data_IF_544234108918
#
_entry.id   IF_544234108918
#
_cell.length_a   1.000
_cell.length_b   1.000
_cell.length_c   1.000
_cell.angle_alpha   90.00
_cell.angle_beta   90.00
_cell.angle_gamma   90.00
#
_symmetry.space_group_name_H-M   'P 1'
#
loop_
_entity.id
_entity.type
_entity.pdbx_description
1 polymer ?
#
# COMPACT_ATOMS: atom_id res chain seq x y z
N UNK A 1 29.68 -71.83 -7.43
CA UNK A 1 28.12 -71.75 -8.21
C UNK A 1 27.43 -73.31 -7.59
N UNK A 2 26.88 -72.83 -6.64
CA UNK A 2 25.39 -72.11 -7.08
C UNK A 2 24.70 -71.86 -5.64
N UNK A 3 24.89 -70.90 -4.99
CA UNK A 3 24.30 -70.83 -3.40
C UNK A 3 23.28 -70.04 -3.50
N UNK A 4 21.84 -70.56 -3.71
CA UNK A 4 20.66 -69.57 -3.71
C UNK A 4 20.27 -69.10 -2.43
N UNK A 5 20.39 -67.87 -2.31
CA UNK A 5 19.27 -67.07 -0.76
C UNK A 5 18.51 -67.09 -1.56
N UNK A 6 17.21 -67.32 -1.10
CA UNK A 6 15.81 -67.31 -1.41
C UNK A 6 15.93 -65.70 -0.19
N UNK A 7 15.54 -64.88 -1.11
CA UNK A 7 14.64 -63.12 -0.05
C UNK A 7 13.47 -63.81 -0.23
N UNK A 8 12.71 -63.41 1.06
CA UNK A 8 11.55 -63.60 1.44
C UNK A 8 11.31 -61.93 1.30
N UNK A 9 10.66 -61.40 0.26
CA UNK A 9 10.05 -60.40 0.50
C UNK A 9 8.85 -60.27 1.99
N UNK A 10 8.57 -59.59 2.67
CA UNK A 10 7.00 -59.47 3.61
C UNK A 10 6.80 -58.04 3.08
N UNK A 11 5.97 -58.06 2.67
CA UNK A 11 4.80 -56.83 2.22
C UNK A 11 3.80 -56.45 3.76
N UNK A 12 4.26 -55.67 4.52
CA UNK A 12 3.52 -54.80 5.37
C UNK A 12 2.81 -54.51 5.03
N UNK A 13 1.46 -54.32 4.34
CA UNK A 13 0.22 -53.54 4.00
C UNK A 13 -0.25 -52.99 5.70
N UNK A 14 0.47 -52.06 5.92
CA UNK A 14 0.02 -50.72 6.69
C UNK A 14 -0.83 -49.96 6.29
N UNK A 15 -2.68 -50.53 6.21
CA UNK A 15 -3.34 -50.16 6.39
C UNK A 15 -4.14 -49.14 7.26
N UNK A 16 -2.81 -47.58 7.26
CA UNK A 16 -3.43 -46.56 8.20
C UNK A 16 -5.01 -45.99 7.11
N UNK A 17 -6.20 -46.65 7.99
CA UNK A 17 -7.44 -45.59 7.87
C UNK A 17 -7.15 -44.09 7.92
N UNK A 18 -6.40 -43.38 7.37
CA UNK A 18 -6.78 -41.75 7.34
C UNK A 18 -8.34 -41.58 7.41
N UNK A 19 -8.77 -41.44 8.48
CA UNK A 19 -10.10 -40.83 8.89
C UNK A 19 -9.82 -39.54 8.65
N UNK A 20 -10.28 -39.05 7.66
CA UNK A 20 -10.47 -37.52 7.07
C UNK A 20 -11.46 -37.00 7.56
N UNK A 21 -11.11 -36.24 8.59
CA UNK A 21 -11.83 -35.47 10.00
C UNK A 21 -11.94 -34.40 8.45
N UNK A 22 -12.99 -34.02 7.87
CA UNK A 22 -12.89 -32.95 6.60
C UNK A 22 -13.79 -32.23 7.11
N UNK A 23 -13.03 -31.34 8.52
CA UNK A 23 -13.42 -29.98 8.21
C UNK A 23 -13.58 -29.69 7.20
N UNK A 24 -14.65 -28.69 6.51
CA UNK A 24 -14.92 -27.92 5.96
C UNK A 24 -14.30 -26.94 6.26
N UNK A 25 -13.21 -26.42 5.13
CA UNK A 25 -12.44 -25.34 5.27
C UNK A 25 -12.98 -24.00 5.07
N UNK A 26 -13.09 -23.38 5.54
CA UNK A 26 -13.62 -22.15 5.64
C UNK A 26 -12.93 -21.22 4.59
N UNK A 27 -13.73 -21.06 3.25
CA UNK A 27 -13.36 -20.23 2.04
C UNK A 27 -13.71 -19.38 1.62
N UNK A 28 -13.21 -18.49 1.32
CA UNK A 28 -13.44 -16.70 0.60
C UNK A 28 -14.54 -16.73 -0.04
N UNK A 29 -15.54 -15.94 -0.01
CA UNK A 29 -16.18 -16.08 -1.63
C UNK A 29 -16.76 -14.77 -1.54
N UNK A 30 -17.47 -14.31 -2.81
CA UNK A 30 -17.94 -12.75 -3.11
C UNK A 30 -19.23 -12.84 -2.03
N UNK A 31 -18.91 -11.34 -1.74
CA UNK A 31 -19.56 -10.91 -0.56
C UNK A 31 -19.42 -10.92 0.69
N UNK A 32 -18.61 -12.04 1.37
CA UNK A 32 -18.18 -12.23 2.85
C UNK A 32 -17.16 -10.83 2.59
N UNK A 33 -17.42 -10.57 4.20
CA UNK A 33 -16.71 -9.45 5.01
C UNK A 33 -15.46 -10.40 5.45
N UNK A 34 -14.18 -9.85 5.25
CA UNK A 34 -12.71 -10.97 5.52
C UNK A 34 -12.10 -9.73 6.07
N UNK A 35 -11.40 -10.47 6.61
CA UNK A 35 -9.93 -9.51 7.49
C UNK A 35 -8.55 -9.97 6.86
N UNK A 36 -7.64 -9.18 6.66
CA UNK A 36 -6.12 -9.73 6.32
C UNK A 36 -5.23 -9.06 6.53
N UNK A 37 -4.30 -9.73 7.38
CA UNK A 37 -3.21 -9.22 7.23
C UNK A 37 -2.03 -9.27 6.06
N UNK A 38 -1.06 -8.18 5.62
CA UNK A 38 -0.60 -8.39 4.85
C UNK A 38 0.91 -7.26 4.72
N UNK A 39 1.64 -7.93 3.69
CA UNK A 39 2.86 -7.27 3.53
C UNK A 39 2.96 -6.32 2.03
N UNK A 40 3.04 -5.63 1.70
CA UNK A 40 3.36 -4.83 0.62
C UNK A 40 4.37 -4.42 0.46
N UNK A 41 5.50 -4.56 -0.82
CA UNK A 41 6.45 -4.61 -1.19
C UNK A 41 6.49 -3.69 -2.76
N UNK A 42 7.42 -3.16 -3.03
CA UNK A 42 8.00 -2.82 -4.49
C UNK A 42 8.86 -4.10 -5.10
N UNK A 43 8.46 -4.26 -6.26
CA UNK A 43 9.75 -5.10 -7.15
C UNK A 43 10.76 -5.35 -6.56
N UNK A 44 11.59 -4.66 -6.06
CA UNK A 44 12.65 -4.91 -5.22
C UNK A 44 13.05 -5.56 -3.93
N UNK A 45 11.66 -5.90 -3.59
CA UNK A 45 11.60 -6.27 -2.23
C UNK A 45 11.59 -5.11 -0.56
N UNK A 46 11.33 -3.82 -1.19
CA UNK A 46 11.16 -2.59 0.22
C UNK A 46 9.96 -2.84 0.36
N UNK A 47 9.76 -2.64 1.75
CA UNK A 47 8.38 -3.03 1.99
C UNK A 47 8.16 -1.41 2.12
N UNK A 48 6.69 -1.19 1.71
CA UNK A 48 6.41 0.12 1.58
C UNK A 48 4.83 0.17 2.44
N UNK A 49 4.02 -0.72 2.89
CA UNK A 49 3.03 -0.75 3.92
C UNK A 49 2.69 -2.25 4.16
N UNK A 50 2.26 -2.36 5.61
CA UNK A 50 1.65 -3.33 5.99
C UNK A 50 1.13 -3.51 7.70
N UNK A 51 0.32 -4.42 7.69
CA UNK A 51 -0.68 -4.18 8.87
C UNK A 51 0.21 -4.76 9.98
N UNK A 52 1.44 -5.06 10.02
CA UNK A 52 2.15 -5.77 11.00
C UNK A 52 3.19 -4.61 11.93
N UNK A 53 2.88 -4.35 12.90
CA UNK A 53 3.49 -3.21 13.31
C UNK A 53 5.13 -3.74 13.60
N UNK A 54 5.87 -4.66 13.50
CA UNK A 54 7.06 -5.62 13.77
C UNK A 54 7.21 -5.21 12.78
N UNK A 55 7.00 -5.91 11.57
CA UNK A 55 7.37 -5.35 10.19
C UNK A 55 7.88 -4.28 9.63
N UNK A 56 6.78 -3.63 9.83
CA UNK A 56 6.78 -2.08 9.90
C UNK A 56 8.33 -1.01 10.75
N UNK A 57 8.80 -1.39 12.20
CA UNK A 57 9.58 -1.21 13.28
C UNK A 57 10.49 -1.37 12.52
N UNK A 58 10.93 -2.98 11.88
CA UNK A 58 11.99 -3.65 11.18
C UNK A 58 12.33 -2.97 10.03
N UNK A 59 11.46 -2.22 9.09
CA UNK A 59 11.79 -1.41 7.88
C UNK A 59 11.35 -0.04 8.05
N UNK A 60 11.63 0.43 9.04
CA UNK A 60 11.92 2.03 9.07
C UNK A 60 10.51 2.57 8.77
N UNK A 61 9.54 1.83 8.80
CA UNK A 61 7.85 2.43 8.32
C UNK A 61 6.99 2.93 9.32
N UNK A 62 7.35 2.77 10.71
CA UNK A 62 6.45 2.66 11.72
C UNK A 62 5.91 3.89 11.69
N UNK A 63 4.66 4.23 12.03
CA UNK A 63 3.67 5.52 12.09
C UNK A 63 2.89 4.95 13.71
N UNK A 64 2.94 5.57 14.49
CA UNK A 64 2.53 5.40 15.89
C UNK A 64 0.83 5.71 15.96
N UNK A 65 0.53 6.68 14.36
CA UNK A 65 -0.88 6.87 14.23
C UNK A 65 -1.44 5.96 13.46
N UNK A 66 -0.47 4.69 12.91
CA UNK A 66 -1.45 3.70 12.68
C UNK A 66 -1.53 2.40 13.51
N UNK A 67 -2.67 1.82 13.51
CA UNK A 67 -3.23 0.97 14.65
C UNK A 67 -2.21 -0.46 14.66
N UNK A 68 -1.82 -1.01 13.25
CA UNK A 68 -1.15 -1.79 12.64
C UNK A 68 -2.44 -3.22 13.00
N UNK A 69 -3.71 -3.19 12.41
CA UNK A 69 -4.46 -4.39 12.47
C UNK A 69 -4.93 -4.41 11.39
N UNK A 70 -5.39 -6.06 11.17
CA UNK A 70 -5.55 -6.39 9.89
C UNK A 70 -6.80 -5.45 8.97
N UNK A 71 -6.13 -5.57 8.04
CA UNK A 71 -7.03 -4.78 6.78
C UNK A 71 -8.68 -5.42 6.75
N UNK A 72 -9.87 -5.13 6.74
CA UNK A 72 -11.23 -5.80 6.44
C UNK A 72 -12.30 -5.02 5.58
N UNK A 73 -12.52 -5.61 4.46
CA UNK A 73 -13.14 -5.73 3.00
C UNK A 73 -14.35 -6.31 2.82
N UNK A 74 -15.33 -6.01 1.82
CA UNK A 74 -16.38 -6.76 1.40
C UNK A 74 -15.38 -7.65 0.41
N UNK A 75 -15.39 -9.12 -0.23
CA UNK A 75 -15.30 -9.60 -1.43
C UNK A 75 -15.77 -9.25 -2.25
N UNK A 76 -15.22 -8.65 -3.34
CA UNK A 76 -16.04 -8.55 -4.67
C UNK A 76 -17.15 -6.84 -4.23
N UNK A 77 -16.88 -6.45 -3.42
CA UNK A 77 -17.54 -4.59 -3.83
C UNK A 77 -16.80 -3.50 -4.60
N UNK A 78 -15.30 -3.97 -5.04
CA UNK A 78 -14.58 -2.65 -5.95
C UNK A 78 -14.49 -1.73 -4.90
N UNK A 79 -14.40 -1.77 -3.25
CA UNK A 79 -13.79 -0.56 -2.63
C UNK A 79 -12.07 -1.14 -2.78
N UNK A 80 -11.24 -2.07 -2.74
CA UNK A 80 -9.95 -2.29 -3.05
C UNK A 80 -9.79 -2.28 -4.65
N UNK A 81 -8.57 -2.50 -4.50
CA UNK A 81 -7.53 -2.80 -5.68
C UNK A 81 -7.94 -4.14 -6.41
N UNK A 82 -8.26 -4.19 -7.93
CA UNK A 82 -9.15 -5.49 -8.00
C UNK A 82 -7.62 -6.78 -7.88
N UNK A 83 -6.59 -6.80 -8.35
CA UNK A 83 -6.04 -8.05 -7.74
C UNK A 83 -5.67 -8.25 -6.60
N UNK A 84 -5.84 -7.34 -5.69
CA UNK A 84 -6.07 -7.91 -4.52
C UNK A 84 -7.12 -8.68 -4.18
N UNK A 85 -8.43 -8.02 -4.19
CA UNK A 85 -9.71 -8.29 -4.21
C UNK A 85 -9.41 -10.08 -4.52
N UNK A 86 -8.84 -10.32 -5.96
CA UNK A 86 -9.42 -11.36 -6.77
C UNK A 86 -7.87 -12.42 -6.23
N UNK A 87 -6.83 -11.78 -5.51
CA UNK A 87 -5.90 -12.51 -4.86
C UNK A 87 -6.53 -13.23 -3.66
N UNK A 88 -7.58 -12.64 -2.49
CA UNK A 88 -8.07 -12.98 -1.40
C UNK A 88 -8.85 -14.23 -2.03
N UNK A 89 -10.16 -13.56 -2.98
CA UNK A 89 -10.74 -14.81 -3.58
C UNK A 89 -10.49 -16.09 -3.38
N UNK A 90 -11.69 -16.96 -2.97
CA UNK A 90 -10.74 -18.51 -2.41
C UNK A 90 -9.61 -19.03 -1.69
N UNK A 91 -9.39 -17.65 -1.05
CA UNK A 91 -8.09 -18.32 0.03
C UNK A 91 -9.64 -18.89 0.69
N UNK A 92 -8.40 -19.97 2.02
CA UNK A 92 -8.76 -20.74 3.12
C UNK A 92 -8.69 -19.64 4.33
N UNK A 93 -9.13 -19.78 5.52
CA UNK A 93 -9.11 -19.08 6.97
C UNK A 93 -7.87 -19.72 6.98
N UNK A 94 -6.46 -18.42 7.56
CA UNK A 94 -5.16 -18.63 7.55
C UNK A 94 -4.28 -18.95 7.14
N UNK A 95 -4.91 -19.11 5.77
CA UNK A 95 -4.56 -19.09 4.55
C UNK A 95 -3.69 -18.24 4.06
N UNK A 96 -2.03 -18.50 3.86
CA UNK A 96 -1.02 -17.37 3.52
C UNK A 96 -1.14 -17.78 2.01
N UNK A 97 -0.56 -16.93 1.17
CA UNK A 97 -0.43 -16.67 -0.03
C UNK A 97 0.94 -15.60 -0.29
N UNK A 98 2.00 -15.52 -0.70
CA UNK A 98 2.98 -14.73 -1.28
C UNK A 98 3.36 -14.68 -2.37
N UNK A 99 3.81 -13.01 -2.29
CA UNK A 99 4.19 -12.81 -3.65
C UNK A 99 3.44 -12.49 -4.80
N UNK A 100 2.50 -12.13 -4.51
CA UNK A 100 1.21 -11.93 -5.11
C UNK A 100 1.49 -10.81 -5.99
N UNK A 101 1.46 -10.47 -7.11
CA UNK A 101 2.37 -9.51 -8.16
C UNK A 101 1.02 -8.71 -9.30
N UNK A 102 0.77 -7.85 -8.36
CA UNK A 102 0.00 -7.10 -9.05
C UNK A 102 0.60 -6.25 -9.77
N UNK A 103 0.05 -5.93 -11.20
CA UNK A 103 0.61 -5.33 -12.28
C UNK A 103 -0.57 -3.86 -12.39
N UNK A 104 -0.08 -2.58 -13.04
CA UNK A 104 -0.55 -1.41 -12.69
C UNK A 104 -2.20 -1.50 -12.81
N UNK A 105 -2.42 -1.76 -14.18
CA UNK A 105 -3.83 -2.52 -14.25
C UNK A 105 -4.61 -3.30 -13.34
N UNK A 106 -4.07 -3.90 -12.86
CA UNK A 106 -5.02 -4.70 -11.08
C UNK A 106 -4.03 -3.60 -9.67
N UNK A 107 -4.04 -3.04 -9.79
CA UNK A 107 -3.38 -1.90 -8.57
C UNK A 107 -4.08 -0.23 -8.73
N UNK A 108 -2.88 0.75 -9.31
CA UNK A 108 -3.61 1.67 -9.04
C UNK A 108 -3.67 2.76 -10.84
N UNK A 109 -3.70 1.21 -11.52
CA UNK A 109 -3.33 2.07 -13.16
C UNK A 109 -2.60 2.51 -13.35
N UNK A 110 -2.22 2.76 -14.86
CA UNK A 110 -1.02 3.16 -15.28
C UNK A 110 -0.91 4.53 -14.90
N UNK A 111 0.75 4.97 -14.58
CA UNK A 111 0.77 6.85 -14.61
C UNK A 111 0.64 7.40 -16.00
N UNK A 112 0.08 8.65 -15.91
CA UNK A 112 -0.64 9.03 -16.58
C UNK A 112 0.19 10.70 -16.46
N UNK A 113 1.15 11.27 -17.35
CA UNK A 113 1.55 12.15 -17.58
C UNK A 113 0.80 13.83 -17.71
N UNK A 114 -0.38 13.20 -18.44
CA UNK A 114 -1.57 14.36 -18.22
C UNK A 114 -1.88 15.00 -17.07
N UNK A 115 -1.62 14.10 -16.10
CA UNK A 115 -2.08 14.73 -14.75
C UNK A 115 -0.86 15.25 -13.88
N UNK A 116 0.16 15.64 -14.14
CA UNK A 116 1.20 16.43 -13.99
C UNK A 116 1.08 17.56 -14.44
N UNK A 117 0.64 18.55 -13.41
CA UNK A 117 0.99 19.75 -13.86
C UNK A 117 2.41 20.75 -13.34
N UNK A 118 2.89 21.29 -14.05
CA UNK A 118 3.68 22.56 -13.06
C UNK A 118 3.15 23.67 -12.73
N UNK A 119 3.66 24.80 -12.04
CA UNK A 119 2.84 25.97 -11.02
C UNK A 119 4.10 26.42 -10.54
N UNK A 120 4.15 27.84 -10.81
CA UNK A 120 5.54 28.83 -10.64
C UNK A 120 5.63 28.44 -8.29
N UNK A 121 6.55 29.04 -8.37
CA UNK A 121 7.10 29.19 -6.60
C UNK A 121 6.54 30.74 -6.86
N UNK A 122 5.98 31.08 -5.41
CA UNK A 122 5.69 32.77 -5.13
C UNK A 122 6.87 32.58 -4.03
N UNK A 123 7.49 34.03 -3.93
CA UNK A 123 8.05 34.37 -2.66
C UNK A 123 6.92 35.11 -1.83
N UNK A 124 6.98 35.01 -0.68
CA UNK A 124 5.81 35.95 0.27
C UNK A 124 7.06 36.29 1.58
N UNK A 125 7.01 37.45 1.56
CA UNK A 125 7.37 37.83 3.01
C UNK A 125 6.17 38.63 4.14
N UNK A 126 6.76 37.70 5.46
CA UNK A 126 5.79 37.88 6.32
C UNK A 126 6.49 38.82 7.72
N UNK A 127 5.63 39.24 8.05
CA UNK A 127 5.90 40.53 9.33
C UNK A 127 6.49 40.05 10.40
N UNK A 128 7.27 39.47 11.21
CA UNK A 128 7.36 38.69 12.01
C UNK A 128 7.19 37.13 12.29
N UNK A 129 6.76 36.61 10.73
CA UNK A 129 6.51 35.31 10.64
C UNK A 129 7.65 34.19 10.80
N UNK A 130 7.60 32.97 11.28
CA UNK A 130 8.31 32.50 11.57
C UNK A 130 7.72 31.15 10.47
N UNK A 131 8.88 31.23 9.52
CA UNK A 131 8.03 30.39 8.30
C UNK A 131 8.80 29.18 8.13
N UNK A 132 10.15 28.70 9.01
CA UNK A 132 10.30 27.40 9.33
C UNK A 132 9.48 26.38 9.77
N UNK A 133 8.38 26.71 10.19
CA UNK A 133 7.54 26.11 11.26
C UNK A 133 6.45 25.63 10.56
N UNK A 134 6.55 25.85 9.41
CA UNK A 134 5.31 25.80 8.28
C UNK A 134 5.93 25.18 6.90
N UNK A 135 7.19 24.87 6.78
CA UNK A 135 7.58 24.20 5.66
C UNK A 135 7.65 22.66 5.57
N UNK A 136 6.73 22.28 4.46
CA UNK A 136 5.77 20.91 3.84
C UNK A 136 4.65 21.12 4.65
N UNK A 137 4.19 22.47 4.90
CA UNK A 137 2.43 22.37 5.41
C UNK A 137 1.91 23.34 5.28
N UNK A 138 0.46 23.81 4.85
CA UNK A 138 -0.40 24.89 4.60
C UNK A 138 -0.54 25.61 5.73
N UNK A 139 -0.80 26.87 5.12
CA UNK A 139 -0.89 27.90 6.65
C UNK A 139 -2.09 29.24 5.50
N UNK A 140 -2.66 29.95 6.30
CA UNK A 140 -3.25 30.93 5.59
C UNK A 140 -2.59 32.27 5.68
N UNK A 141 -2.00 32.63 4.64
CA UNK A 141 -1.33 33.53 4.49
C UNK A 141 -2.34 34.97 3.74
N UNK A 142 -2.72 36.19 4.11
CA UNK A 142 -3.17 37.43 3.86
C UNK A 142 -4.47 36.49 3.02
N UNK A 143 -5.61 36.06 3.37
CA UNK A 143 -6.62 35.57 3.49
C UNK A 143 -6.38 34.57 2.35
N UNK A 144 -5.38 33.48 1.83
CA UNK A 144 -5.45 32.54 1.19
C UNK A 144 -4.56 31.62 1.86
N UNK A 145 -4.98 30.30 1.04
CA UNK A 145 -3.97 29.36 1.41
C UNK A 145 -2.83 28.91 0.87
N UNK A 146 -1.84 28.64 1.19
CA UNK A 146 -0.33 28.36 0.91
C UNK A 146 0.04 27.05 1.44
N UNK A 147 0.76 26.53 0.31
CA UNK A 147 1.08 25.24 0.65
C UNK A 147 3.42 26.16 0.71
N UNK A 148 3.83 26.03 2.08
CA UNK A 148 5.35 26.36 2.11
C UNK A 148 6.26 24.93 1.49
N UNK A 149 6.54 25.64 0.54
CA UNK A 149 7.80 24.21 0.21
C UNK A 149 8.78 24.57 0.69
N UNK A 150 9.14 25.55 1.18
CA UNK A 150 11.18 25.96 1.81
C UNK A 150 11.04 27.61 2.28
N UNK A 151 12.07 27.89 2.97
CA UNK A 151 12.43 28.90 2.82
C UNK A 151 12.80 30.06 1.95
N UNK A 152 12.62 31.03 2.06
CA UNK A 152 12.84 32.52 0.82
C UNK A 152 14.61 32.71 1.10
N UNK A 153 15.13 33.75 0.60
CA UNK A 153 16.43 34.33 0.54
C UNK A 153 16.80 35.13 1.50
N UNK A 154 15.52 35.43 1.91
CA UNK A 154 15.28 36.43 3.14
C UNK A 154 15.01 35.88 4.37
N UNK A 155 15.36 35.70 5.76
CA UNK A 155 14.72 35.62 7.26
C UNK A 155 13.69 35.32 7.56
N UNK A 156 12.70 36.29 6.73
CA UNK A 156 11.26 36.97 6.93
C UNK A 156 10.53 36.13 5.72
N UNK A 157 11.25 35.20 4.27
CA UNK A 157 10.65 34.68 3.54
C UNK A 157 10.54 33.20 3.70
N UNK A 158 9.46 33.42 2.36
CA UNK A 158 8.99 31.87 1.92
C UNK A 158 8.88 31.67 0.46
N UNK A 159 9.20 30.43 -0.01
CA UNK A 159 9.33 29.49 -1.09
C UNK A 159 7.47 29.25 -1.00
N UNK A 160 6.20 28.97 -1.50
CA UNK A 160 5.06 28.84 -2.07
C UNK A 160 4.63 28.00 -3.16
N UNK A 161 3.56 27.36 -2.76
CA UNK A 161 2.16 27.19 -3.98
C UNK A 161 1.04 27.81 -2.97
N UNK A 162 0.44 29.28 -3.85
CA UNK A 162 -1.01 29.38 -3.90
C UNK A 162 -1.75 28.49 -4.29
N UNK A 163 -2.53 27.85 -2.79
CA UNK A 163 -3.58 27.04 -3.56
C UNK A 163 -4.58 27.29 -4.27
N UNK A 164 -5.09 28.72 -4.18
CA UNK A 164 -5.97 29.28 -5.46
C UNK A 164 -5.46 28.75 -6.73
N UNK A 165 -4.07 28.59 -7.14
CA UNK A 165 -4.01 28.44 -8.31
C UNK A 165 -3.34 27.22 -8.97
N UNK A 166 -3.86 26.13 -7.53
CA UNK A 166 -4.51 24.62 -8.21
C UNK A 166 -5.82 24.84 -8.25
N UNK A 167 -5.96 24.63 -9.37
CA UNK A 167 -7.22 24.25 -10.15
C UNK A 167 -7.60 22.69 -9.60
N UNK A 168 -9.12 22.42 -8.67
CA UNK A 168 -9.76 20.91 -8.74
C UNK A 168 -9.03 20.31 -7.31
N UNK A 169 -10.18 20.04 -6.46
CA UNK A 169 -10.85 19.02 -5.76
C UNK A 169 -10.28 17.61 -6.21
N UNK A 170 -9.08 17.14 -5.20
CA UNK A 170 -8.55 16.02 -5.57
C UNK A 170 -7.12 15.82 -4.86
N UNK A 171 -6.51 14.03 -4.12
CA UNK A 171 -5.20 14.33 -3.57
C UNK A 171 -4.31 14.56 -4.64
N UNK A 172 -3.01 14.91 -4.50
CA UNK A 172 -1.64 15.27 -5.29
C UNK A 172 -0.88 15.38 -4.84
N UNK A 173 0.52 15.19 -5.34
CA UNK A 173 1.40 15.27 -4.17
C UNK A 173 2.37 16.51 -5.00
N UNK A 174 2.90 17.36 -4.43
CA UNK A 174 3.65 18.67 -4.31
C UNK A 174 5.54 18.56 -4.68
N UNK A 175 5.66 18.50 -5.44
CA UNK A 175 7.28 18.20 -5.53
C UNK A 175 8.03 19.73 -5.83
N UNK A 176 8.90 20.56 -5.08
CA UNK A 176 9.12 21.56 -5.30
C UNK A 176 10.79 21.15 -6.24
N UNK A 177 10.68 22.37 -6.98
CA UNK A 177 12.26 22.14 -7.85
C UNK A 177 12.45 23.85 -7.35
N UNK A 178 13.22 23.89 -6.05
CA UNK A 178 14.17 25.31 -6.25
C UNK A 178 15.13 26.36 -6.93
N UNK A 179 15.13 25.20 -7.79
CA UNK A 179 16.51 25.98 -8.49
C UNK A 179 15.45 26.31 -9.85
N UNK A 180 14.87 26.09 -10.62
CA UNK A 180 13.94 26.34 -11.55
C UNK A 180 12.75 27.45 -10.41
N UNK A 181 12.68 27.64 -9.80
CA UNK A 181 11.34 27.93 -8.42
C UNK A 181 9.76 27.52 -9.04
N UNK A 182 9.99 26.34 -9.16
CA UNK A 182 8.28 25.26 -9.56
C UNK A 182 8.13 24.50 -8.92
N UNK A 183 7.09 23.96 -9.13
CA UNK A 183 6.30 22.90 -8.65
C UNK A 183 5.68 22.01 -9.44
N UNK A 184 5.76 20.61 -9.34
CA UNK A 184 5.10 19.62 -9.42
C UNK A 184 3.91 19.19 -9.26
N UNK A 185 2.94 19.57 -9.83
CA UNK A 185 1.86 18.84 -8.70
C UNK A 185 1.13 17.38 -9.67
N UNK A 186 1.09 16.65 -8.90
CA UNK A 186 0.85 15.20 -9.69
C UNK A 186 -0.41 14.47 -8.47
N UNK A 187 -1.55 14.36 -9.55
CA UNK A 187 -2.63 13.85 -9.60
C UNK A 187 -2.83 12.22 -9.49
N UNK A 188 -1.58 11.67 -9.73
CA UNK A 188 -1.78 10.58 -9.59
C UNK A 188 -1.68 9.56 -8.53
N UNK A 189 -2.95 8.67 -8.24
CA UNK A 189 -2.50 7.93 -6.59
C UNK A 189 -0.71 7.26 -6.56
N UNK A 190 -0.39 7.36 -5.41
CA UNK A 190 0.98 7.17 -4.71
C UNK A 190 2.04 6.42 -5.18
N UNK A 191 0.91 5.74 -6.37
CA UNK A 191 1.58 3.88 -6.59
C UNK A 191 0.97 3.66 -7.96
N UNK A 192 -0.09 4.85 -9.03
CA UNK A 192 0.46 4.68 -10.23
C UNK A 192 1.16 4.15 -10.86
N UNK A 193 0.98 3.31 -11.92
CA UNK A 193 2.47 2.90 -12.31
C UNK A 193 3.60 2.08 -12.09
N UNK A 194 3.11 1.70 -10.85
CA UNK A 194 3.73 0.71 -10.08
C UNK A 194 3.22 -0.89 -10.21
N UNK A 195 4.44 -1.56 -10.63
CA UNK A 195 4.15 -2.99 -10.09
C UNK A 195 4.12 -3.19 -8.65
N UNK A 196 3.01 -3.83 -7.99
CA UNK A 196 2.90 -3.92 -6.51
C UNK A 196 3.15 -5.60 -6.26
N UNK A 197 3.83 -5.89 -4.72
CA UNK A 197 3.79 -7.49 -4.31
C UNK A 197 3.46 -7.59 -3.02
N UNK A 198 2.63 -8.16 -2.73
CA UNK A 198 2.05 -8.73 -1.45
C UNK A 198 2.46 -10.17 -0.89
N UNK A 199 2.55 -9.64 0.26
CA UNK A 199 2.25 -11.11 0.94
C UNK A 199 1.20 -10.90 1.74
N UNK A 200 -0.41 -12.07 1.86
CA UNK A 200 -1.77 -12.14 2.24
C UNK A 200 -1.68 -12.80 2.90
N UNK A 201 -2.30 -12.70 4.37
CA UNK A 201 -2.96 -13.42 5.02
C UNK A 201 -4.23 -13.38 5.62
N UNK A 202 -5.22 -14.66 5.34
CA UNK A 202 -6.67 -14.20 5.98
C UNK A 202 -6.55 -14.61 7.40
N UNK A 203 -6.60 -13.62 8.03
CA UNK A 203 -7.29 -14.19 9.05
C UNK A 203 -8.76 -14.25 9.93
N UNK A 204 -9.59 -13.81 9.48
CA UNK A 204 -11.01 -13.68 9.35
C UNK A 204 -11.84 -13.37 8.42
N UNK A 205 -12.98 -14.65 8.56
CA UNK A 205 -13.94 -14.66 7.88
C UNK A 205 -15.32 -14.96 8.31
N UNK A 206 -16.35 -13.45 7.64
CA UNK A 206 -17.67 -13.01 8.07
C UNK A 206 -18.24 -13.77 6.98
N UNK A 207 -19.24 -14.66 6.84
CA UNK A 207 -20.08 -15.08 6.26
C UNK A 207 -21.15 -14.18 5.44
N UNK A 208 -21.32 -13.67 4.25
CA UNK A 208 -22.51 -12.65 4.08
C UNK A 208 -23.85 -13.93 4.64
N UNK A 209 -24.89 -12.83 5.64
CA UNK A 209 -26.09 -13.69 5.79
C UNK A 209 -26.93 -13.98 4.15
#
# INVERSE_FOLDING_TARGET
MDGKVKVVFIALILSALVMGCTSSEKVVKAGDTVSVDYTLRDVNGKVLETTNSSVAKANNIYNPANPYAPFSFVVGSNTTISGFDEAVKGMSLNQTKTNVTLTPDKAYGDYNASKVLTTQLETIEGNNTNFSQFVNQTMVFNDEYVYVVGLGPANNTALVVPLSKINTAGLYTITPDLNNKTATLDYNPPMAGKTLVFDITVVDIKTKA
#
